data_IF_430226846474
#
_entry.id   IF_430226846474
#
_cell.length_a   1.000
_cell.length_b   1.000
_cell.length_c   1.000
_cell.angle_alpha   90.00
_cell.angle_beta   90.00
_cell.angle_gamma   90.00
#
_symmetry.space_group_name_H-M   'P 1'
#
loop_
_entity.id
_entity.type
_entity.pdbx_description
1 polymer ?
#
# COMPACT_ATOMS: atom_id res chain seq x y z
N UNK A 1 6.33 0.15 47.19
CA UNK A 1 5.33 -0.24 46.32
C UNK A 1 5.57 0.73 44.72
N UNK A 2 5.45 -0.65 43.84
CA UNK A 2 5.80 0.05 42.44
C UNK A 2 5.03 0.62 41.58
N UNK A 3 3.75 1.38 42.02
CA UNK A 3 2.94 1.94 40.82
C UNK A 3 3.36 2.10 39.70
N UNK A 4 4.77 3.22 39.68
CA UNK A 4 4.91 3.28 38.41
C UNK A 4 5.61 2.45 37.43
N UNK A 5 6.25 1.07 38.58
CA UNK A 5 6.27 -0.41 37.30
C UNK A 5 5.45 -1.04 36.79
N UNK A 6 3.93 -1.20 37.44
CA UNK A 6 3.20 -1.42 37.05
C UNK A 6 2.28 -0.60 36.20
N UNK A 7 2.47 0.75 35.96
CA UNK A 7 1.96 1.98 34.60
C UNK A 7 3.05 1.85 33.44
N UNK A 8 4.03 1.48 34.12
CA UNK A 8 5.34 1.16 32.37
C UNK A 8 4.89 -0.03 32.10
N UNK A 9 3.67 -1.62 32.32
CA UNK A 9 4.04 -2.58 31.92
C UNK A 9 2.59 -2.14 31.08
N UNK A 10 2.06 -1.52 31.85
CA UNK A 10 0.53 -1.53 30.70
C UNK A 10 0.73 -0.68 30.05
N UNK A 11 1.24 0.68 30.09
CA UNK A 11 1.67 1.69 29.01
C UNK A 11 2.70 0.48 27.60
N UNK A 12 3.45 -0.48 28.45
CA UNK A 12 4.14 -1.07 27.25
C UNK A 12 2.83 -2.78 26.83
N UNK A 13 2.16 -2.89 27.22
CA UNK A 13 1.13 -3.61 26.64
C UNK A 13 0.22 -3.32 25.53
N UNK A 14 -0.31 -1.92 26.06
CA UNK A 14 -0.82 -1.11 24.89
C UNK A 14 0.22 -0.77 23.68
N UNK A 15 0.95 -0.19 23.87
CA UNK A 15 1.52 0.03 22.48
C UNK A 15 2.01 -0.99 21.60
N UNK A 16 2.18 -2.60 22.66
CA UNK A 16 2.52 -3.80 21.49
C UNK A 16 1.06 -3.99 20.69
N UNK A 17 -0.24 -3.91 21.36
CA UNK A 17 -1.43 -4.00 20.96
C UNK A 17 -1.90 -3.38 19.63
N UNK A 18 -1.19 -1.72 20.16
CA UNK A 18 -1.80 -0.81 19.25
C UNK A 18 -0.44 -1.02 17.63
N UNK A 19 0.32 -1.71 18.14
CA UNK A 19 1.91 -1.87 16.96
C UNK A 19 1.16 -3.36 16.15
N UNK A 20 0.56 -3.99 16.93
CA UNK A 20 -0.02 -5.30 16.34
C UNK A 20 -1.02 -4.61 15.46
N UNK A 21 -2.07 -4.05 15.92
CA UNK A 21 -2.68 -3.67 15.46
C UNK A 21 -3.03 -2.78 13.54
N UNK A 22 -1.75 -1.96 14.34
CA UNK A 22 -1.12 -1.06 12.86
C UNK A 22 -0.94 -2.31 11.57
N UNK A 23 0.52 -3.35 11.90
CA UNK A 23 0.50 -4.20 11.17
C UNK A 23 -0.48 -5.25 10.66
N UNK A 24 -1.31 -5.69 11.04
CA UNK A 24 -2.61 -6.04 10.80
C UNK A 24 -3.02 -5.69 9.54
N UNK A 25 -3.24 -4.15 9.96
CA UNK A 25 -3.75 -3.17 8.88
C UNK A 25 -3.03 -3.07 7.70
N UNK A 26 -1.38 -2.73 7.82
CA UNK A 26 -0.60 -2.76 6.98
C UNK A 26 -0.97 -4.22 5.95
N UNK A 27 -0.95 -5.43 6.88
CA UNK A 27 -0.93 -6.47 5.84
C UNK A 27 -2.57 -6.75 5.07
N UNK A 28 -3.37 -6.43 5.74
CA UNK A 28 -4.84 -6.01 4.55
C UNK A 28 -4.73 -5.50 3.48
N UNK A 29 -4.59 -3.74 4.07
CA UNK A 29 -4.32 -3.08 2.68
C UNK A 29 -3.29 -3.46 1.78
N UNK A 30 -2.09 -4.54 2.04
CA UNK A 30 -1.31 -4.46 1.02
C UNK A 30 -1.96 -6.23 0.32
N UNK A 31 -2.73 -6.78 1.04
CA UNK A 31 -3.48 -7.89 0.17
C UNK A 31 -5.04 -7.79 -0.98
N UNK A 32 -5.43 -6.60 0.40
CA UNK A 32 -6.45 -5.78 -0.50
C UNK A 32 -5.62 -5.53 -1.96
N UNK A 33 -4.88 -4.57 -1.99
CA UNK A 33 -4.36 -3.41 -3.11
C UNK A 33 -3.56 -4.60 -4.16
N UNK A 34 -3.34 -5.93 -3.84
CA UNK A 34 -2.69 -6.75 -4.61
C UNK A 34 -3.81 -7.48 -5.64
N UNK A 35 -4.99 -7.67 -4.79
CA UNK A 35 -6.33 -8.10 -5.50
C UNK A 35 -6.83 -7.41 -6.55
N UNK A 36 -7.16 -6.06 -6.34
CA UNK A 36 -7.22 -4.51 -6.88
C UNK A 36 -6.76 -4.92 -8.35
N UNK A 37 -5.06 -4.55 -8.09
CA UNK A 37 -4.42 -4.10 -9.03
C UNK A 37 -3.67 -5.33 -10.12
N UNK A 38 -3.93 -6.73 -9.61
CA UNK A 38 -3.65 -7.91 -10.43
C UNK A 38 -4.47 -7.99 -11.56
N UNK A 39 -5.53 -7.65 -11.65
CA UNK A 39 -7.09 -7.38 -12.78
C UNK A 39 -6.00 -6.42 -13.79
N UNK A 40 -6.65 -6.38 -14.91
CA UNK A 40 -6.10 -6.05 -16.23
C UNK A 40 -6.68 -4.47 -16.11
N UNK A 41 -7.57 -4.29 -15.52
CA UNK A 41 -8.25 -2.68 -15.03
C UNK A 41 -7.12 -1.86 -14.33
N UNK A 42 -6.56 -2.69 -13.04
CA UNK A 42 -5.80 -2.45 -11.82
C UNK A 42 -4.28 -2.29 -12.94
N UNK A 43 -3.93 -2.67 -13.58
CA UNK A 43 -3.02 -3.15 -14.45
C UNK A 43 -2.80 -1.97 -15.39
N UNK A 44 -3.80 -1.57 -15.74
CA UNK A 44 -3.59 -0.33 -17.17
C UNK A 44 -3.93 0.65 -16.15
N UNK A 45 -4.59 0.85 -14.98
CA UNK A 45 -4.58 2.22 -14.52
C UNK A 45 -3.16 1.96 -13.91
N UNK A 46 -2.50 1.72 -13.24
CA UNK A 46 -0.93 1.55 -12.97
C UNK A 46 0.03 1.94 -14.16
N UNK A 47 -0.30 1.71 -15.07
CA UNK A 47 0.41 2.16 -16.02
C UNK A 47 0.32 3.90 -16.96
N UNK A 48 -1.00 4.59 -16.90
CA UNK A 48 -1.76 4.92 -17.17
C UNK A 48 -1.25 5.89 -15.94
N UNK A 49 -1.33 5.69 -14.61
CA UNK A 49 -0.64 6.90 -13.58
C UNK A 49 0.76 7.02 -13.44
N UNK A 50 1.73 5.85 -13.92
CA UNK A 50 2.87 6.13 -14.03
C UNK A 50 3.46 7.32 -15.20
N UNK A 51 2.49 7.49 -16.10
CA UNK A 51 2.80 8.32 -17.35
C UNK A 51 1.94 9.70 -16.61
N UNK A 52 0.87 9.61 -16.18
CA UNK A 52 0.35 10.96 -15.38
C UNK A 52 1.46 11.73 -14.55
N UNK A 53 2.05 10.64 -13.94
CA UNK A 53 2.74 11.28 -12.64
C UNK A 53 4.26 11.56 -13.29
N UNK A 54 4.93 11.41 -14.35
CA UNK A 54 6.23 11.53 -14.75
C UNK A 54 7.01 10.13 -13.59
N UNK A 55 6.77 9.23 -13.48
CA UNK A 55 7.06 8.33 -12.66
C UNK A 55 8.73 8.11 -12.50
N UNK A 56 9.27 8.28 -14.00
CA UNK A 56 10.62 7.61 -14.34
C UNK A 56 11.31 9.15 -14.51
N UNK A 57 11.03 10.26 -14.30
CA UNK A 57 10.99 11.42 -14.47
C UNK A 57 11.39 12.27 -13.64
N UNK A 58 11.03 13.53 -14.00
CA UNK A 58 11.72 14.99 -12.67
C UNK A 58 9.69 15.01 -12.61
N UNK A 59 10.01 15.24 -11.37
CA UNK A 59 9.08 16.22 -10.45
C UNK A 59 8.35 17.48 -11.11
N UNK A 60 9.60 18.13 -11.37
CA UNK A 60 9.51 19.59 -12.40
C UNK A 60 9.40 19.31 -13.30
N UNK A 61 8.13 20.52 -14.15
CA UNK A 61 7.71 19.79 -15.42
C UNK A 61 7.84 21.74 -15.86
N UNK A 62 8.63 21.74 -17.40
CA UNK A 62 8.25 22.92 -17.67
C UNK A 62 6.92 23.22 -18.19
N UNK A 63 6.56 22.49 -18.51
CA UNK A 63 4.54 22.66 -18.48
C UNK A 63 4.03 23.51 -17.54
N UNK A 64 4.21 23.59 -15.57
CA UNK A 64 4.10 23.63 -14.75
C UNK A 64 4.94 25.07 -14.27
N UNK A 65 5.97 25.16 -14.94
CA UNK A 65 6.73 26.47 -14.92
C UNK A 65 7.68 26.01 -13.07
N UNK A 66 8.35 25.06 -13.52
CA UNK A 66 8.73 24.51 -12.64
C UNK A 66 8.07 24.56 -10.72
N UNK A 67 6.73 24.41 -10.98
CA UNK A 67 6.73 25.07 -9.35
C UNK A 67 6.47 23.89 -8.46
N UNK A 68 6.81 24.24 -6.90
CA UNK A 68 7.11 23.93 -6.19
C UNK A 68 6.40 22.68 -5.72
N UNK A 69 4.98 23.41 -5.63
CA UNK A 69 3.70 22.98 -5.45
C UNK A 69 3.02 21.83 -6.16
N UNK A 70 3.62 22.12 -7.24
CA UNK A 70 2.96 21.23 -8.35
C UNK A 70 4.19 19.51 -8.57
N UNK A 71 5.29 20.48 -7.66
CA UNK A 71 6.42 18.99 -8.01
C UNK A 71 5.93 18.18 -6.63
N UNK A 72 6.04 19.05 -5.64
CA UNK A 72 5.40 18.31 -4.36
C UNK A 72 3.99 16.91 -4.50
N UNK A 73 3.35 18.02 -5.41
CA UNK A 73 1.81 17.08 -5.21
C UNK A 73 2.27 15.44 -6.34
N UNK A 74 2.77 16.09 -6.99
CA UNK A 74 3.60 14.78 -8.07
C UNK A 74 4.03 13.58 -7.32
N UNK A 75 4.99 14.42 -6.85
CA UNK A 75 6.33 13.65 -5.67
C UNK A 75 4.83 12.75 -4.76
N UNK A 76 4.13 13.13 -4.14
CA UNK A 76 3.43 12.54 -3.34
C UNK A 76 2.32 11.61 -4.05
N UNK A 77 2.12 11.41 -5.33
CA UNK A 77 1.37 10.92 -5.98
C UNK A 77 2.13 9.68 -6.62
N UNK A 78 3.70 9.77 -6.91
CA UNK A 78 4.57 8.85 -6.98
C UNK A 78 4.59 7.78 -6.11
N UNK A 79 4.58 8.76 -4.79
CA UNK A 79 4.69 7.44 -3.55
C UNK A 79 4.06 6.58 -3.60
N UNK A 80 2.19 6.98 -3.64
CA UNK A 80 1.34 6.40 -3.48
C UNK A 80 1.65 4.89 -4.65
N UNK A 81 1.63 5.72 -6.10
CA UNK A 81 1.88 4.44 -7.24
C UNK A 81 2.94 3.18 -7.00
N UNK A 82 4.29 4.23 -6.09
CA UNK A 82 4.97 3.16 -5.40
C UNK A 82 4.42 1.88 -4.34
N UNK A 83 4.22 2.61 -3.44
CA UNK A 83 3.41 1.53 -2.62
C UNK A 83 2.18 0.46 -3.25
N UNK A 84 1.91 1.15 -4.09
CA UNK A 84 0.56 0.18 -5.01
C UNK A 84 1.52 -0.82 -5.91
N UNK A 85 2.51 -0.59 -6.26
CA UNK A 85 3.24 -1.12 -7.21
C UNK A 85 4.32 -2.50 -6.32
N UNK A 86 4.58 -2.19 -5.30
CA UNK A 86 5.02 -2.94 -3.95
C UNK A 86 4.18 -3.95 -3.42
N UNK A 87 3.05 -3.34 -3.06
CA UNK A 87 1.69 -3.95 -2.36
C UNK A 87 1.77 -5.42 -3.73
N UNK A 88 1.62 -4.92 -4.59
CA UNK A 88 0.92 -5.92 -6.06
C UNK A 88 1.98 -7.02 -6.42
N UNK A 89 3.58 -6.28 -6.26
CA UNK A 89 4.26 -7.10 -7.10
C UNK A 89 5.80 -7.86 -6.67
N UNK A 90 5.38 -7.45 -5.02
CA UNK A 90 6.72 -7.41 -4.38
C UNK A 90 6.22 -8.42 -3.31
N UNK A 91 5.10 -8.98 -2.89
CA UNK A 91 4.92 -9.69 -2.03
C UNK A 91 5.57 -11.28 -2.04
N UNK A 92 5.46 -11.65 -0.90
CA UNK A 92 6.42 -12.96 -0.26
C UNK A 92 5.24 -14.03 -1.36
N UNK A 93 5.67 -14.65 -2.11
CA UNK A 93 5.46 -16.66 -2.33
C UNK A 93 4.67 -17.08 -1.45
N UNK A 94 4.75 -17.01 0.17
CA UNK A 94 4.63 -18.15 1.07
C UNK A 94 3.22 -17.38 1.82
N UNK A 95 2.95 -15.72 1.33
CA UNK A 95 1.80 -14.98 1.34
C UNK A 95 0.58 -15.56 0.91
N UNK A 96 0.80 -15.86 -0.51
CA UNK A 96 -0.13 -16.11 -1.59
C UNK A 96 -1.12 -17.26 -0.89
N UNK A 97 -1.20 -17.95 0.14
CA UNK A 97 -1.81 -19.40 0.38
C UNK A 97 -2.92 -18.36 0.46
N UNK A 98 -2.58 -18.18 1.63
CA UNK A 98 -3.97 -16.68 2.69
C UNK A 98 -4.55 -16.05 1.79
N UNK A 99 -4.18 -15.84 0.74
CA UNK A 99 -4.72 -14.65 0.09
C UNK A 99 -5.94 -15.52 -0.98
N UNK A 100 -5.58 -16.72 -1.39
CA UNK A 100 -6.36 -17.87 -2.15
C UNK A 100 -7.67 -18.13 -1.27
N UNK A 101 -7.49 -17.98 -0.13
CA UNK A 101 -8.36 -18.55 0.21
C UNK A 101 -9.35 -18.23 1.24
N UNK A 102 -9.55 -17.02 1.13
CA UNK A 102 -10.16 -16.16 1.06
C UNK A 102 -11.52 -16.00 0.93
N UNK A 103 -12.65 -16.43 1.40
CA UNK A 103 -14.14 -16.74 0.89
C UNK A 103 -15.21 -16.17 0.56
N UNK A 104 -14.08 -14.48 0.63
CA UNK A 104 -15.20 -13.54 0.72
C UNK A 104 -15.07 -12.33 -0.93
N UNK A 105 -14.27 -13.03 -1.24
CA UNK A 105 -13.36 -12.99 -2.56
C UNK A 105 -13.98 -14.00 -3.95
N UNK A 106 -15.75 -13.93 -4.29
CA UNK A 106 -15.45 -14.98 -5.24
C UNK A 106 -14.22 -14.74 -6.29
N UNK A 107 -13.84 -15.79 -6.59
CA UNK A 107 -13.55 -16.06 -7.92
C UNK A 107 -14.29 -16.26 -9.09
N UNK A 108 -13.93 -15.49 -10.50
CA UNK A 108 -14.79 -15.28 -11.54
C UNK A 108 -14.66 -17.09 -12.02
N UNK A 109 -16.16 -17.50 -12.25
CA UNK A 109 -15.42 -18.85 -13.21
C UNK A 109 -14.19 -18.21 -14.34
N UNK A 110 -12.96 -19.36 -14.81
CA UNK A 110 -12.42 -18.71 -15.76
C UNK A 110 -13.28 -18.33 -17.60
N UNK A 111 -12.78 -17.54 -17.92
CA UNK A 111 -13.86 -17.08 -19.40
C UNK A 111 -12.98 -18.15 -20.46
N UNK A 112 -14.00 -18.22 -21.32
CA UNK A 112 -13.76 -19.25 -22.12
C UNK A 112 -14.21 -18.74 -23.41
#
# INVERSE_FOLDING_TARGET
>A
MNSGNFDALKQFAEVSRLQRDIEALEEEFQRVTRRLFLTDSGRKWLRLAMARYNFNGSVFSAEDGMDPGKAAHRDGMRNVVSDILNATFSHNPDQDDDDEEDPHVPIPPPVR
#
